data_IF_410713191422
#
_entry.id   IF_410713191422
#
_cell.length_a   1.000
_cell.length_b   1.000
_cell.length_c   1.000
_cell.angle_alpha   90.00
_cell.angle_beta   90.00
_cell.angle_gamma   90.00
#
_symmetry.space_group_name_H-M   'P 1'
#
loop_
_entity.id
_entity.type
_entity.pdbx_description
1 polymer ?
#
# COMPACT_ATOMS: atom_id res chain seq x y z
N UNK A 1 2.89 -3.76 18.22
CA UNK A 1 2.37 -2.12 17.49
C UNK A 1 1.34 -2.13 16.54
N UNK A 2 0.32 -1.13 16.58
CA UNK A 2 -0.74 -1.15 15.52
C UNK A 2 -0.46 -0.35 14.82
N UNK A 3 -0.79 -1.51 13.34
CA UNK A 3 -0.42 -0.68 12.12
C UNK A 3 -1.02 -0.79 11.01
N UNK A 4 -0.56 -0.48 9.40
CA UNK A 4 -1.06 -0.52 8.32
C UNK A 4 -0.88 -2.13 7.20
N UNK A 5 -1.84 -2.21 7.33
CA UNK A 5 -1.31 -3.03 5.97
C UNK A 5 -1.95 -2.68 4.51
N UNK A 6 -1.06 -2.48 3.46
CA UNK A 6 -1.64 -1.95 2.16
C UNK A 6 -1.68 -3.23 1.48
N UNK A 7 -2.69 -3.43 0.38
CA UNK A 7 -2.25 -4.14 -0.83
C UNK A 7 -2.23 -3.18 -2.05
N UNK A 8 -0.70 -4.11 -2.58
CA UNK A 8 -0.31 -2.96 -3.75
C UNK A 8 0.16 -4.12 -4.82
N UNK A 9 -0.37 -3.39 -5.72
CA UNK A 9 -0.42 -4.34 -7.38
C UNK A 9 1.61 -4.58 -7.54
N UNK A 10 2.00 -5.57 -8.14
CA UNK A 10 3.78 -5.68 -8.60
C UNK A 10 4.24 -4.58 -9.25
N UNK A 11 3.49 -3.62 -10.18
CA UNK A 11 3.64 -2.75 -11.26
C UNK A 11 3.99 -1.84 -10.14
N UNK A 12 2.98 -1.45 -9.05
CA UNK A 12 3.41 -0.31 -8.09
C UNK A 12 4.25 -0.64 -7.21
N UNK A 13 4.34 -2.25 -6.36
CA UNK A 13 5.47 -2.23 -5.98
C UNK A 13 7.23 -2.32 -6.43
N UNK A 14 7.19 -2.36 -7.60
CA UNK A 14 8.36 -1.95 -8.17
C UNK A 14 9.20 -0.71 -8.63
N UNK A 15 7.69 0.16 -8.98
CA UNK A 15 8.11 1.43 -8.55
C UNK A 15 8.78 1.79 -7.35
N UNK A 16 7.88 1.47 -6.17
CA UNK A 16 8.31 2.33 -4.58
C UNK A 16 9.63 1.30 -4.25
N UNK A 17 9.63 0.03 -4.58
CA UNK A 17 10.86 -0.59 -4.69
C UNK A 17 12.47 0.31 -5.19
N UNK A 18 12.40 0.68 -6.27
CA UNK A 18 13.00 1.64 -7.34
C UNK A 18 13.03 3.06 -6.98
N UNK A 19 12.10 3.17 -5.62
CA UNK A 19 12.60 4.74 -5.42
C UNK A 19 11.69 5.78 -5.99
N UNK A 20 11.58 5.87 -7.41
CA UNK A 20 10.27 6.23 -8.33
C UNK A 20 8.84 6.43 -7.52
N UNK A 21 8.53 5.78 -6.51
CA UNK A 21 7.07 6.41 -6.07
C UNK A 21 7.34 6.34 -4.52
N UNK A 22 7.20 7.54 -4.63
CA UNK A 22 7.29 8.26 -2.78
C UNK A 22 5.65 8.75 -2.37
N UNK A 23 4.63 8.79 -2.90
CA UNK A 23 3.42 8.88 -2.71
C UNK A 23 2.61 7.64 -2.86
N UNK A 24 1.71 7.31 -2.08
CA UNK A 24 0.95 6.13 -2.18
C UNK A 24 -0.94 7.18 -2.02
N UNK A 25 -1.21 6.91 -3.60
CA UNK A 25 -2.95 7.79 -3.22
C UNK A 25 -3.96 7.04 -2.59
N UNK A 26 -4.73 7.09 -1.93
CA UNK A 26 -5.83 6.24 -1.44
C UNK A 26 -6.77 7.12 -1.12
N UNK A 27 -8.47 6.62 -0.85
CA UNK A 27 -9.59 7.28 -1.01
C UNK A 27 -9.65 7.25 0.24
N UNK A 28 -9.44 6.85 1.53
CA UNK A 28 -9.39 6.44 2.70
C UNK A 28 -8.27 6.67 3.48
N UNK A 29 -8.40 6.87 4.66
CA UNK A 29 -6.74 7.52 5.61
C UNK A 29 -6.95 6.56 7.17
N UNK A 30 -6.10 5.92 8.27
CA UNK A 30 -6.44 5.62 9.25
C UNK A 30 -6.59 6.95 9.88
N UNK A 31 -7.98 6.82 10.60
CA UNK A 31 -8.66 7.38 11.62
C UNK A 31 -7.69 7.89 12.60
N UNK A 32 -7.58 6.42 13.11
CA UNK A 32 -7.57 6.10 14.68
C UNK A 32 -5.93 5.77 14.97
N UNK A 33 -4.94 6.11 13.81
CA UNK A 33 -3.39 6.04 13.43
C UNK A 33 -3.25 7.71 13.66
N UNK A 34 -1.66 8.12 14.50
CA UNK A 34 -1.49 9.13 13.84
C UNK A 34 0.24 9.20 13.50
N UNK A 35 0.41 9.84 12.54
CA UNK A 35 1.37 9.58 11.67
C UNK A 35 2.70 10.53 13.03
N UNK A 36 3.87 9.55 12.87
CA UNK A 36 4.34 8.24 11.80
C UNK A 36 3.70 7.28 12.35
N UNK A 37 3.12 6.34 11.30
CA UNK A 37 2.82 5.36 11.50
C UNK A 37 3.23 3.86 10.85
N UNK A 38 3.48 2.70 11.31
CA UNK A 38 4.34 1.63 10.07
C UNK A 38 3.24 1.39 9.02
N UNK A 39 3.79 1.16 8.38
CA UNK A 39 2.91 0.18 6.82
C UNK A 39 3.56 -0.77 6.02
N UNK A 40 2.65 -2.08 6.28
CA UNK A 40 3.43 -3.21 5.68
C UNK A 40 2.69 -3.35 3.95
N UNK A 41 3.70 -3.68 2.96
CA UNK A 41 3.23 -3.61 1.80
C UNK A 41 2.95 -5.49 1.30
N UNK A 42 1.64 -5.79 1.19
CA UNK A 42 0.91 -6.46 0.44
C UNK A 42 1.09 -6.72 -0.61
N UNK A 43 2.31 -7.33 -1.55
CA UNK A 43 2.34 -7.36 -3.24
C UNK A 43 1.20 -8.69 -3.16
N UNK A 44 -0.07 -8.07 -4.11
CA UNK A 44 -1.21 -8.70 -4.74
C UNK A 44 -1.04 -9.40 -5.75
N UNK A 45 -1.24 -10.71 -6.28
CA UNK A 45 -0.99 -11.84 -6.91
C UNK A 45 -1.14 -11.01 -8.53
N UNK A 46 0.12 -11.10 -9.05
CA UNK A 46 0.14 -10.31 -10.70
C UNK A 46 -0.84 -11.44 -11.50
N UNK A 47 -1.52 -10.67 -12.92
CA UNK A 47 -2.13 -11.69 -13.70
C UNK A 47 -0.68 -11.88 -14.97
N UNK A 48 -0.34 -10.59 -15.23
CA UNK A 48 0.82 -10.16 -16.03
C UNK A 48 2.39 -9.89 -15.52
N UNK A 49 2.11 -8.93 -14.78
CA UNK A 49 4.00 -8.76 -14.44
C UNK A 49 3.51 -9.56 -12.34
N UNK A 50 4.77 -9.87 -12.25
CA UNK A 50 4.89 -10.52 -10.66
C UNK A 50 6.28 -10.31 -10.00
N UNK A 51 5.64 -10.17 -8.79
CA UNK A 51 7.24 -10.38 -7.42
C UNK A 51 7.97 -11.73 -7.95
N UNK A 52 9.33 -11.41 -7.64
CA UNK A 52 10.12 -12.96 -8.13
C UNK A 52 10.96 -12.55 -6.52
N UNK A 53 11.31 -13.91 -6.14
CA UNK A 53 12.75 -13.55 -5.24
C UNK A 53 13.99 -14.26 -6.08
N UNK A 54 14.91 -13.41 -6.35
CA UNK A 54 16.16 -14.41 -6.44
C UNK A 54 17.28 -14.55 -5.32
N UNK A 55 18.06 -15.18 -5.60
CA UNK A 55 18.63 -15.53 -3.91
C UNK A 55 18.85 -14.67 -3.18
N UNK A 56 19.50 -13.04 -3.59
CA UNK A 56 20.05 -12.05 -2.86
C UNK A 56 19.21 -11.29 -2.97
N UNK A 57 17.90 -11.15 -3.51
CA UNK A 57 17.18 -9.59 -3.90
C UNK A 57 15.62 -9.82 -4.70
N UNK A 58 15.00 -9.23 -4.50
CA UNK A 58 13.61 -9.05 -5.29
C UNK A 58 13.75 -8.35 -6.45
N UNK A 59 13.05 -9.06 -7.41
CA UNK A 59 12.57 -8.26 -8.61
C UNK A 59 11.33 -8.64 -9.72
N UNK A 60 10.59 -7.65 -10.24
CA UNK A 60 9.50 -7.47 -11.10
C UNK A 60 9.82 -7.69 -12.28
N UNK A 61 9.21 -9.03 -12.81
CA UNK A 61 8.76 -8.81 -14.38
C UNK A 61 7.85 -9.77 -15.03
N UNK A 62 8.00 -9.66 -16.14
CA UNK A 62 6.58 -10.31 -16.97
C UNK A 62 6.93 -11.52 -17.48
N UNK A 63 8.19 -11.83 -17.49
CA UNK A 63 8.82 -12.94 -18.62
C UNK A 63 8.94 -14.30 -17.85
N UNK A 64 9.33 -15.00 -18.52
CA UNK A 64 9.94 -16.86 -18.21
C UNK A 64 11.30 -16.87 -17.34
N UNK A 65 11.18 -16.98 -16.11
CA UNK A 65 12.08 -17.46 -14.95
C UNK A 65 12.85 -18.09 -14.90
N UNK A 66 14.14 -18.15 -14.22
CA UNK A 66 15.36 -19.17 -13.85
C UNK A 66 14.62 -20.18 -13.01
N UNK A 67 14.68 -21.65 -13.08
CA UNK A 67 14.57 -22.48 -12.71
C UNK A 67 14.30 -22.66 -11.26
N UNK A 68 14.77 -21.70 -10.39
CA UNK A 68 15.52 -21.52 -9.16
C UNK A 68 14.79 -20.10 -8.36
N UNK A 69 13.83 -19.21 -9.05
CA UNK A 69 13.45 -18.02 -8.94
C UNK A 69 11.54 -17.94 -8.29
N UNK A 70 12.05 -17.72 -7.09
CA UNK A 70 10.37 -18.17 -6.44
C UNK A 70 9.24 -17.25 -6.99
N UNK A 71 8.30 -17.35 -6.93
CA UNK A 71 7.12 -16.11 -7.08
C UNK A 71 6.66 -16.09 -5.73
N UNK A 72 6.61 -14.78 -5.27
CA UNK A 72 6.62 -14.21 -3.86
C UNK A 72 5.37 -12.79 -3.89
N UNK A 73 4.52 -13.10 -4.87
CA UNK A 73 3.47 -12.32 -5.20
C UNK A 73 2.50 -13.04 -4.18
N UNK A 74 1.47 -12.15 -3.49
CA UNK A 74 0.68 -12.52 -2.71
C UNK A 74 1.39 -12.60 -1.16
N UNK A 75 2.63 -11.90 -0.90
CA UNK A 75 2.80 -12.27 0.29
C UNK A 75 3.44 -10.70 0.50
N UNK A 76 3.63 -10.53 1.83
CA UNK A 76 4.17 -9.34 2.46
C UNK A 76 5.63 -8.93 2.46
N UNK A 77 6.01 -8.37 1.71
CA UNK A 77 7.48 -7.68 0.49
C UNK A 77 8.05 -6.83 1.14
N UNK A 78 7.75 -6.03 2.12
CA UNK A 78 8.38 -5.13 2.54
C UNK A 78 7.23 -4.02 3.79
N UNK A 79 8.10 -3.03 3.93
CA UNK A 79 7.21 -2.10 5.14
C UNK A 79 8.02 -0.73 4.86
N UNK A 80 7.28 0.52 5.44
CA UNK A 80 7.49 1.75 5.44
C UNK A 80 6.78 2.56 6.37
N UNK A 81 7.45 3.69 6.73
CA UNK A 81 6.74 4.68 7.87
C UNK A 81 6.04 5.56 7.12
N UNK A 82 4.65 5.80 7.51
CA UNK A 82 3.51 6.88 7.04
C UNK A 82 3.91 8.22 8.02
N UNK A 83 4.91 8.87 7.42
CA UNK A 83 5.17 10.42 8.39
C UNK A 83 4.36 11.60 7.82
N UNK A 84 3.47 11.64 6.44
CA UNK A 84 2.42 12.59 6.50
C UNK A 84 1.71 12.20 5.52
N UNK A 85 -0.05 12.51 5.72
CA UNK A 85 -0.64 12.14 4.63
C UNK A 85 -1.31 13.42 4.12
N UNK A 86 -0.96 13.98 3.17
CA UNK A 86 -1.70 14.91 2.13
C UNK A 86 -3.21 14.79 2.30
N UNK A 87 -4.16 15.84 2.45
CA UNK A 87 -5.43 15.41 1.90
C UNK A 87 -5.12 15.98 0.51
N UNK A 88 -5.98 15.45 -0.86
CA UNK A 88 -5.81 15.67 -2.26
C UNK A 88 -7.75 16.22 -2.38
N UNK A 89 -8.08 17.69 -1.81
CA UNK A 89 -9.38 17.54 -2.37
C UNK A 89 -9.38 18.17 -3.60
N UNK A 90 -11.01 18.32 -4.28
CA UNK A 90 -11.29 18.63 -5.78
C UNK A 90 -10.95 19.94 -5.93
N UNK A 91 -10.86 20.99 -4.36
CA UNK A 91 -10.05 22.45 -5.28
C UNK A 91 -8.47 22.10 -5.96
N UNK A 92 -7.68 21.14 -5.79
CA UNK A 92 -7.11 21.15 -6.49
C UNK A 92 -6.56 20.97 -7.92
N UNK A 93 -8.28 20.28 -8.80
CA UNK A 93 -8.83 20.22 -9.73
C UNK A 93 -9.12 21.37 -10.92
N UNK A 94 -9.03 22.60 -10.14
CA UNK A 94 -9.27 24.00 -10.59
C UNK A 94 -7.75 24.24 -11.53
N UNK A 95 -6.42 24.38 -10.96
CA UNK A 95 -5.66 24.78 -11.47
C UNK A 95 -4.46 23.39 -11.73
N UNK A 96 -4.05 23.14 -12.97
CA UNK A 96 -3.63 21.63 -13.18
C UNK A 96 -2.45 21.67 -12.31
N UNK A 97 -1.47 22.68 -12.17
CA UNK A 97 -0.19 22.50 -11.66
C UNK A 97 -0.59 22.26 -9.98
N UNK A 98 -1.71 22.92 -9.29
CA UNK A 98 -2.03 22.31 -7.93
C UNK A 98 -1.94 20.74 -7.98
N UNK A 99 -3.00 20.32 -8.85
CA UNK A 99 -3.28 18.51 -8.47
C UNK A 99 -1.76 17.91 -8.97
N UNK A 100 -0.89 18.57 -9.79
CA UNK A 100 0.25 17.91 -10.23
C UNK A 100 1.26 17.88 -8.72
N UNK A 101 1.42 18.66 -8.34
CA UNK A 101 2.02 18.81 -7.34
C UNK A 101 1.30 18.15 -6.01
N UNK A 102 0.24 18.25 -5.81
CA UNK A 102 -0.27 17.42 -4.67
C UNK A 102 -0.06 15.59 -5.12
N UNK A 103 -0.23 15.10 -6.48
CA UNK A 103 0.42 13.91 -6.91
C UNK A 103 2.10 13.46 -6.83
N UNK A 104 2.42 14.17 -6.66
CA UNK A 104 3.87 14.47 -6.95
C UNK A 104 4.37 13.27 -6.42
N UNK A 105 5.35 12.12 -7.33
CA UNK A 105 6.09 11.40 -6.47
C UNK A 105 4.95 9.92 -6.60
N UNK A 106 3.56 9.93 -6.54
CA UNK A 106 3.10 9.46 -6.90
C UNK A 106 2.65 8.33 -8.11
N UNK A 107 3.79 8.60 -8.92
CA UNK A 107 3.81 7.82 -10.45
C UNK A 107 2.53 7.67 -11.35
N UNK A 108 1.61 8.49 -11.03
CA UNK A 108 0.22 8.48 -11.30
C UNK A 108 0.40 10.01 -12.46
N UNK A 109 -0.22 9.86 -13.33
CA UNK A 109 -1.14 11.00 -13.71
C UNK A 109 -2.19 12.02 -13.61
N UNK A 110 -2.49 12.80 -13.41
CA UNK A 110 -3.72 13.69 -13.65
C UNK A 110 -4.69 13.16 -14.31
N UNK A 111 -5.06 12.24 -15.20
CA UNK A 111 -6.33 11.30 -15.57
C UNK A 111 -6.38 10.25 -14.86
N UNK A 112 -5.07 9.57 -14.69
CA UNK A 112 -5.14 8.27 -13.40
C UNK A 112 -5.74 8.53 -12.55
N UNK A 113 -5.77 9.51 -11.67
CA UNK A 113 -5.84 10.32 -10.38
C UNK A 113 -7.23 10.25 -10.40
N UNK A 114 -7.87 11.52 -11.44
CA UNK A 114 -9.53 11.90 -11.24
C UNK A 114 -10.25 9.94 -11.78
N UNK A 115 -9.69 9.22 -12.36
CA UNK A 115 -10.27 8.13 -12.94
C UNK A 115 -10.39 7.28 -11.72
N UNK A 116 -9.30 6.77 -10.63
CA UNK A 116 -9.44 6.32 -9.61
C UNK A 116 -10.19 7.06 -8.42
N UNK A 117 -9.98 8.74 -8.15
CA UNK A 117 -11.09 8.91 -7.17
C UNK A 117 -12.62 8.80 -7.72
N UNK A 118 -12.82 8.55 -9.56
CA UNK A 118 -14.14 8.43 -9.76
C UNK A 118 -14.78 9.99 -10.24
N UNK A 119 -13.56 11.04 -10.06
CA UNK A 119 -14.28 12.19 -10.73
C UNK A 119 -14.43 12.45 -12.16
N UNK A 120 -15.97 12.55 -12.13
CA UNK A 120 -16.73 12.58 -13.67
C UNK A 120 -16.85 14.35 -13.91
N UNK A 121 -16.64 14.48 -15.23
CA UNK A 121 -17.42 15.88 -16.15
C UNK A 121 -18.68 16.04 -14.84
N UNK A 122 -19.49 17.58 -14.67
CA UNK A 122 -20.66 17.31 -14.35
C UNK A 122 -21.13 16.82 -12.64
N UNK A 123 -19.60 16.21 -12.23
CA UNK A 123 -20.50 16.46 -10.67
C UNK A 123 -20.52 17.76 -9.84
N UNK A 124 -21.47 17.22 -9.26
CA UNK A 124 -20.82 18.92 -7.69
C UNK A 124 -19.92 19.01 -7.15
N UNK A 125 -19.62 20.00 -6.71
CA UNK A 125 -18.22 20.11 -5.74
C UNK A 125 -18.25 18.79 -5.04
N UNK A 126 -19.74 19.29 -4.35
CA UNK A 126 -19.96 18.28 -2.76
C UNK A 126 -20.30 16.90 -3.14
N UNK A 127 -20.33 16.02 -4.12
CA UNK A 127 -20.05 14.84 -4.87
C UNK A 127 -18.67 14.03 -4.75
N UNK A 128 -17.84 15.14 -4.99
CA UNK A 128 -16.30 15.20 -5.40
C UNK A 128 -15.76 14.52 -3.66
N UNK A 129 -15.13 12.98 -3.81
CA UNK A 129 -14.31 12.64 -2.46
C UNK A 129 -12.69 12.98 -2.52
N UNK A 130 -12.46 13.78 -1.19
CA UNK A 130 -10.94 13.34 -1.47
C UNK A 130 -10.39 12.26 -1.51
N UNK A 131 -9.06 12.56 -1.98
CA UNK A 131 -7.89 11.27 -1.90
C UNK A 131 -7.45 12.24 -0.74
N UNK A 132 -5.76 10.97 -0.53
CA UNK A 132 -5.60 11.02 0.31
C UNK A 132 -3.60 10.10 -0.30
N UNK A 133 -2.61 11.31 0.10
CA UNK A 133 -1.64 11.08 -0.54
C UNK A 133 -0.87 10.40 1.31
N UNK A 134 -0.42 9.27 1.00
CA UNK A 134 0.35 8.88 1.89
C UNK A 134 2.16 8.74 1.71
N UNK A 135 2.87 9.47 2.54
CA UNK A 135 4.13 9.30 2.32
C UNK A 135 4.89 8.14 2.35
N UNK A 136 6.32 7.87 1.62
CA UNK A 136 6.40 6.52 1.88
C UNK A 136 8.04 6.92 2.43
N UNK A 137 8.21 6.98 3.70
CA UNK A 137 9.81 7.14 4.18
C UNK A 137 9.85 5.55 4.95
N UNK A 138 11.49 5.82 5.12
CA UNK A 138 12.09 4.68 5.46
C UNK A 138 11.81 3.30 5.40
N UNK A 139 11.61 2.96 4.02
CA UNK A 139 11.37 1.56 3.12
C UNK A 139 12.45 0.96 3.49
N UNK A 140 11.87 -0.27 4.14
CA UNK A 140 12.71 -1.17 4.20
C UNK A 140 11.92 -2.86 2.62
N UNK A 141 12.80 -3.16 2.36
CA UNK A 141 12.56 -4.19 1.33
C UNK A 141 13.00 -5.55 2.15
N UNK A 142 11.75 -6.72 2.29
CA UNK A 142 12.42 -7.98 2.85
C UNK A 142 13.40 -8.67 2.41
N UNK A 143 14.17 -9.13 2.50
CA UNK A 143 14.73 -10.53 2.00
C UNK A 143 14.26 -11.59 2.06
N UNK A 144 13.29 -11.74 2.86
CA UNK A 144 12.42 -12.80 2.89
C UNK A 144 11.03 -12.72 2.91
N UNK A 145 10.19 -12.47 1.94
CA UNK A 145 9.08 -12.24 2.39
C UNK A 145 8.20 -13.13 3.08
N UNK A 146 7.00 -12.04 3.29
CA UNK A 146 6.30 -13.00 4.90
C UNK A 146 4.87 -13.08 4.28
N UNK A 147 4.71 -14.78 5.08
CA UNK A 147 3.15 -14.95 4.76
C UNK A 147 1.97 -13.95 5.24
N UNK A 148 0.65 -13.86 4.78
CA UNK A 148 0.22 -12.82 5.80
C UNK A 148 -0.84 -13.01 6.99
N UNK A 149 -0.50 -14.59 7.17
CA UNK A 149 -0.93 -15.32 8.50
C UNK A 149 -0.36 -14.68 9.79
N UNK A 150 0.97 -14.35 9.89
CA UNK A 150 1.08 -13.57 11.41
C UNK A 150 0.73 -12.06 11.31
N UNK A 151 0.05 -11.57 9.99
CA UNK A 151 -0.40 -10.23 10.92
C UNK A 151 -1.84 -10.83 10.99
N UNK A 152 -1.87 -10.06 12.67
CA UNK A 152 -3.50 -10.33 12.99
C UNK A 152 -4.15 -8.89 12.47
N UNK A 153 -5.63 -9.01 11.74
CA UNK A 153 -6.22 -7.82 11.33
C UNK A 153 -7.01 -7.26 12.18
N UNK A 154 -7.58 -6.04 12.60
CA UNK A 154 -7.71 -5.30 13.51
C UNK A 154 -9.34 -4.59 13.24
N UNK A 155 -10.11 -5.14 13.69
CA UNK A 155 -11.75 -4.68 13.80
C UNK A 155 -12.21 -3.93 14.62
N UNK A 156 -12.62 -2.27 14.25
CA UNK A 156 -13.25 -1.84 15.46
C UNK A 156 -14.79 -2.43 15.37
N UNK A 157 -14.90 -2.19 16.61
CA UNK A 157 -16.37 -2.86 17.26
C UNK A 157 -17.25 -2.06 17.59
N UNK A 158 -18.39 -2.52 18.14
CA UNK A 158 -18.96 -0.99 19.26
C UNK A 158 -18.75 -1.86 20.84
N UNK A 159 -18.11 -2.86 20.64
CA UNK A 159 -17.48 -3.55 22.22
C UNK A 159 -15.84 -3.14 22.20
N UNK A 160 -15.08 -2.54 21.35
CA UNK A 160 -13.73 -2.27 21.10
C UNK A 160 -13.28 -3.30 20.13
N UNK A 161 -12.01 -3.26 20.27
CA UNK A 161 -11.08 -3.78 18.73
C UNK A 161 -11.32 -5.31 18.95
N UNK A 162 -11.58 -6.04 18.21
CA UNK A 162 -11.31 -7.69 18.04
C UNK A 162 -10.78 -8.09 16.85
N UNK A 163 -9.75 -8.87 17.11
CA UNK A 163 -8.31 -9.49 16.33
C UNK A 163 -9.55 -10.19 15.41
N UNK A 164 -9.08 -10.09 14.26
CA UNK A 164 -9.13 -11.54 12.95
C UNK A 164 -8.24 -11.60 12.42
N UNK A 165 -7.82 -12.83 11.87
CA UNK A 165 -7.25 -13.04 11.13
C UNK A 165 -7.29 -13.10 9.99
N UNK A 166 -6.37 -12.13 9.36
CA UNK A 166 -6.08 -11.81 7.95
C UNK A 166 -6.07 -12.85 7.31
N UNK A 167 -6.97 -13.62 6.71
CA UNK A 167 -6.88 -14.81 5.78
C UNK A 167 -7.09 -14.66 4.60
N UNK A 168 -7.11 -13.05 4.73
CA UNK A 168 -7.82 -12.58 2.77
C UNK A 168 -6.83 -10.92 2.88
N UNK A 169 -5.66 -10.85 2.34
CA UNK A 169 -5.78 -9.81 1.43
C UNK A 169 -6.21 -8.64 1.84
N UNK A 170 -6.25 -7.36 2.37
CA UNK A 170 -7.50 -6.15 2.18
C UNK A 170 -7.35 -5.65 0.79
N UNK A 171 -8.68 -5.01 0.74
CA UNK A 171 -8.97 -4.44 -0.76
C UNK A 171 -8.46 -3.41 -0.98
N UNK A 172 -8.44 -2.41 -0.14
CA UNK A 172 -7.36 -1.55 0.32
C UNK A 172 -6.20 -1.52 0.99
N UNK A 173 -6.82 -1.15 2.57
CA UNK A 173 -5.95 -1.76 3.43
C UNK A 173 -6.64 -1.79 4.69
N UNK A 174 -6.21 -1.98 5.94
CA UNK A 174 -6.67 -2.63 7.35
C UNK A 174 -5.52 -2.48 8.45
N UNK A 175 -6.72 -2.47 9.19
CA UNK A 175 -5.52 -2.52 10.58
C UNK A 175 -4.67 -3.70 11.23
N UNK A 176 -3.77 -3.79 11.64
CA UNK A 176 -3.20 -5.17 11.70
C UNK A 176 -2.30 -4.47 13.03
N UNK A 177 -2.12 -5.73 13.89
CA UNK A 177 -0.45 -6.01 14.74
C UNK A 177 -0.07 -7.28 14.11
N UNK A 178 1.18 -6.86 14.12
CA UNK A 178 1.83 -8.25 14.27
C UNK A 178 2.03 -9.30 15.42
N UNK A 179 1.76 -10.34 15.39
CA UNK A 179 2.03 -11.14 16.95
C UNK A 179 3.53 -11.51 16.37
N UNK A 180 4.23 -11.55 17.76
CA UNK A 180 5.29 -11.78 17.90
C UNK A 180 5.36 -13.11 18.47
N UNK A 181 5.31 -14.13 17.25
CA UNK A 181 5.65 -15.49 17.43
C UNK A 181 7.07 -15.54 18.46
N UNK A 182 6.54 -15.80 19.59
CA UNK A 182 7.33 -16.72 20.53
C UNK A 182 8.32 -17.53 19.81
N UNK A 183 9.70 -17.34 19.39
CA UNK A 183 10.13 -18.49 18.64
C UNK A 183 10.33 -19.73 19.70
N UNK A 184 9.82 -20.85 19.05
CA UNK A 184 9.81 -22.16 19.87
C UNK A 184 11.17 -22.59 20.06
N UNK A 185 11.78 -22.21 21.07
CA UNK A 185 12.55 -22.74 21.99
C UNK A 185 12.31 -23.97 23.05
N UNK A 186 12.64 -25.29 22.20
CA UNK A 186 12.54 -26.40 23.28
C UNK A 186 12.86 -27.44 22.27
#
# INVERSE_FOLDING_TARGET
>A
MKAVLLSIRPEWCSRIFSGCKTVEIRKTRPVSLKEPFKCYIYCTKGTKFFCWKAVDHLYFDDRSHKLFDRRVDGMVVGEFICDDIRRIGPEYCVVKEDIESAIAGSCLTVPQVKDYAGWKSGMSYADLKDLYGWHISDLKIYDNPRELRPFTGLLNTRFGVRPVEAQRPPQSWCYVQEIEVADGKA
#
